data_IF_363994937720
#
_entry.id   IF_363994937720
#
_cell.length_a   1.000
_cell.length_b   1.000
_cell.length_c   1.000
_cell.angle_alpha   90.00
_cell.angle_beta   90.00
_cell.angle_gamma   90.00
#
_symmetry.space_group_name_H-M   'P 1'
#
loop_
_entity.id
_entity.type
_entity.pdbx_description
1 polymer ?
#
# COMPACT_ATOMS: atom_id res chain seq x y z
N UNK A 1 33.80 -16.31 8.71
CA UNK A 1 33.03 -17.35 8.57
C UNK A 1 33.00 -17.92 6.94
N UNK A 2 33.28 -19.01 6.78
CA UNK A 2 33.57 -19.41 5.34
C UNK A 2 32.05 -19.57 4.59
N UNK A 3 31.97 -18.94 3.50
CA UNK A 3 31.06 -18.93 2.62
C UNK A 3 31.75 -19.78 1.35
N UNK A 4 31.87 -21.25 1.71
CA UNK A 4 31.53 -22.02 0.48
C UNK A 4 30.47 -21.48 -0.50
N UNK A 5 30.44 -21.34 -1.90
CA UNK A 5 30.02 -21.47 -2.91
C UNK A 5 30.21 -22.40 -3.75
N UNK A 6 28.92 -22.87 -3.82
CA UNK A 6 28.67 -24.56 -4.45
C UNK A 6 28.38 -24.15 -6.17
N UNK A 7 28.97 -24.62 -7.06
CA UNK A 7 28.94 -24.53 -8.42
C UNK A 7 27.72 -24.53 -9.16
N UNK A 8 26.56 -24.28 -9.52
CA UNK A 8 25.86 -24.89 -10.44
C UNK A 8 26.13 -25.29 -11.87
N UNK A 9 26.49 -26.45 -11.91
CA UNK A 9 26.97 -27.33 -13.14
C UNK A 9 25.68 -27.34 -14.10
N UNK A 10 25.90 -27.03 -15.29
CA UNK A 10 24.96 -27.02 -16.16
C UNK A 10 26.06 -27.12 -17.67
N UNK A 11 26.38 -28.30 -18.28
CA UNK A 11 27.56 -28.51 -18.99
C UNK A 11 27.01 -27.88 -20.64
N UNK A 12 28.13 -27.80 -21.15
CA UNK A 12 28.62 -27.53 -22.66
C UNK A 12 29.22 -27.79 -23.50
N UNK A 13 29.64 -29.75 -23.25
CA UNK A 13 31.34 -30.70 -23.79
C UNK A 13 32.21 -29.71 -23.76
N UNK A 14 32.95 -29.88 -22.78
CA UNK A 14 34.78 -29.85 -22.52
C UNK A 14 35.06 -28.48 -21.81
N UNK A 15 34.91 -27.19 -21.77
CA UNK A 15 35.71 -26.36 -21.23
C UNK A 15 34.78 -25.21 -21.43
N UNK A 16 34.24 -24.85 -20.44
CA UNK A 16 33.43 -23.60 -20.57
C UNK A 16 34.49 -22.72 -20.08
N UNK A 17 34.51 -21.72 -20.28
CA UNK A 17 35.31 -20.42 -20.16
C UNK A 17 34.75 -19.71 -19.35
N UNK A 18 34.93 -19.70 -18.08
CA UNK A 18 33.65 -18.93 -16.99
C UNK A 18 35.27 -17.41 -17.26
N UNK A 19 34.10 -16.17 -17.76
CA UNK A 19 35.31 -15.10 -17.69
C UNK A 19 33.94 -14.25 -16.24
N UNK A 20 34.51 -14.44 -15.09
CA UNK A 20 34.48 -13.13 -14.20
C UNK A 20 34.49 -11.57 -14.27
N UNK A 21 33.12 -11.23 -14.44
CA UNK A 21 33.09 -9.69 -14.68
C UNK A 21 32.50 -9.24 -13.46
N UNK A 22 33.11 -7.92 -13.03
CA UNK A 22 32.66 -6.96 -12.06
C UNK A 22 31.23 -6.46 -12.42
N UNK A 23 30.41 -7.14 -11.39
CA UNK A 23 29.44 -6.53 -11.35
C UNK A 23 29.28 -5.58 -9.69
N UNK A 24 28.98 -4.22 -10.59
CA UNK A 24 28.93 -3.41 -9.66
C UNK A 24 27.17 -3.67 -8.66
N UNK A 25 27.59 -4.03 -7.57
CA UNK A 25 26.25 -4.25 -6.98
C UNK A 25 25.77 -2.40 -6.42
N UNK A 26 24.70 -1.80 -6.85
CA UNK A 26 24.03 -0.42 -6.94
C UNK A 26 23.32 -0.67 -5.48
N UNK A 27 24.23 -0.85 -4.12
CA UNK A 27 23.27 -0.80 -3.08
C UNK A 27 23.04 0.65 -2.69
N UNK A 28 22.05 1.07 -3.20
CA UNK A 28 21.05 2.12 -3.50
C UNK A 28 19.92 3.19 -3.61
N UNK A 29 19.36 1.56 -4.50
CA UNK A 29 17.65 1.96 -4.65
C UNK A 29 17.23 2.52 -3.00
N UNK A 30 16.69 3.45 -2.79
CA UNK A 30 15.97 4.29 -1.68
C UNK A 30 14.44 3.23 -2.20
N UNK A 31 14.51 2.81 -0.89
CA UNK A 31 12.95 1.57 -1.19
C UNK A 31 12.23 2.00 -1.95
N UNK A 32 11.84 1.49 -2.96
CA UNK A 32 10.64 1.41 -4.16
C UNK A 32 9.38 1.84 -3.35
N UNK A 33 9.62 3.03 -2.42
CA UNK A 33 8.31 3.12 -2.09
C UNK A 33 7.50 3.81 -3.25
N UNK A 34 6.37 3.16 -3.79
CA UNK A 34 5.46 3.72 -4.59
C UNK A 34 4.28 4.43 -3.76
N UNK A 35 4.54 5.46 -4.72
CA UNK A 35 3.35 6.92 -3.81
C UNK A 35 2.49 6.15 -3.81
N UNK A 36 1.50 6.55 -2.96
CA UNK A 36 -0.67 6.03 -2.71
C UNK A 36 -0.55 5.86 -3.91
N UNK A 37 -0.71 6.86 -4.91
CA UNK A 37 -1.13 7.14 -6.33
C UNK A 37 -0.52 5.89 -7.52
N UNK A 38 0.60 5.78 -7.17
CA UNK A 38 1.25 4.14 -7.84
C UNK A 38 0.97 2.93 -7.33
N UNK A 39 0.70 3.27 -6.29
CA UNK A 39 0.26 2.00 -5.52
C UNK A 39 -0.71 1.27 -6.23
N UNK A 40 -2.08 1.68 -6.04
CA UNK A 40 -3.03 2.18 -6.45
C UNK A 40 -2.96 2.35 -7.83
N UNK A 41 -2.47 2.70 -8.80
CA UNK A 41 -2.18 2.62 -10.03
C UNK A 41 -1.83 1.33 -10.91
N UNK A 42 -1.15 0.42 -9.67
CA UNK A 42 -0.67 -0.85 -10.03
C UNK A 42 -1.53 -1.75 -9.66
N UNK A 43 -2.22 -1.61 -8.34
CA UNK A 43 -3.68 -2.28 -7.83
C UNK A 43 -4.53 -2.48 -8.82
N UNK A 44 -5.08 -1.18 -9.56
CA UNK A 44 -6.21 -1.44 -10.24
C UNK A 44 -5.93 -2.04 -11.86
N UNK A 45 -4.48 -2.26 -11.92
CA UNK A 45 -3.63 -2.82 -13.04
C UNK A 45 -4.20 -4.33 -12.92
N UNK A 46 -4.29 -4.41 -11.99
CA UNK A 46 -3.98 -6.27 -11.59
C UNK A 46 -5.87 -6.64 -11.13
N UNK A 47 -6.24 -5.55 -10.61
CA UNK A 47 -7.68 -6.25 -10.48
C UNK A 47 -8.83 -6.41 -11.71
N UNK A 48 -8.13 -5.02 -12.15
CA UNK A 48 -8.61 -5.01 -14.25
C UNK A 48 -8.11 -6.26 -15.04
N UNK A 49 -7.02 -6.81 -14.75
CA UNK A 49 -6.27 -7.60 -15.95
C UNK A 49 -7.06 -9.52 -15.50
N UNK A 50 -7.53 -9.19 -13.82
CA UNK A 50 -7.94 -10.09 -13.86
C UNK A 50 -9.51 -10.26 -13.61
N UNK A 51 -10.21 -9.30 -14.15
CA UNK A 51 -11.78 -9.42 -14.38
C UNK A 51 -11.82 -9.69 -15.44
N UNK A 52 -10.58 -8.66 -16.82
CA UNK A 52 -10.98 -9.10 -17.94
C UNK A 52 -10.60 -9.93 -18.31
N UNK A 53 -9.60 -10.92 -18.01
CA UNK A 53 -9.36 -12.81 -18.12
C UNK A 53 -10.33 -13.39 -17.95
N UNK A 54 -10.75 -12.98 -16.40
CA UNK A 54 -12.23 -13.39 -15.89
C UNK A 54 -13.49 -14.20 -17.03
N UNK A 55 -13.36 -13.01 -18.02
CA UNK A 55 -14.54 -12.84 -19.14
C UNK A 55 -14.41 -13.34 -20.19
N UNK A 56 -12.66 -13.78 -20.43
CA UNK A 56 -12.04 -14.37 -21.64
C UNK A 56 -12.08 -13.33 -22.72
N UNK A 57 -11.47 -12.27 -22.32
CA UNK A 57 -11.06 -10.93 -23.07
C UNK A 57 -9.31 -10.84 -22.77
N UNK A 58 -8.72 -10.62 -23.98
CA UNK A 58 -7.30 -9.95 -24.05
C UNK A 58 -7.11 -8.66 -23.62
N UNK A 59 -5.79 -8.43 -22.84
CA UNK A 59 -5.56 -7.12 -21.87
C UNK A 59 -5.01 -6.37 -22.94
N UNK A 60 -4.09 -6.89 -24.02
CA UNK A 60 -3.31 -5.76 -24.97
C UNK A 60 -3.67 -6.00 -26.36
N UNK A 61 -3.91 -5.54 -27.58
CA UNK A 61 -3.23 -5.88 -28.55
C UNK A 61 -2.47 -7.00 -29.10
N UNK A 62 -3.02 -7.46 -30.35
CA UNK A 62 -1.45 -8.74 -30.34
C UNK A 62 0.29 -7.88 -30.54
N UNK A 63 1.07 -8.95 -30.33
CA UNK A 63 2.18 -8.62 -30.51
C UNK A 63 3.06 -7.84 -31.58
N UNK A 64 3.75 -6.83 -31.93
CA UNK A 64 4.32 -6.70 -33.00
C UNK A 64 5.73 -6.85 -33.30
N UNK A 65 6.20 -8.07 -34.38
CA UNK A 65 7.69 -8.23 -34.87
C UNK A 65 8.13 -7.18 -34.85
N UNK A 66 9.55 -6.42 -34.72
CA UNK A 66 10.02 -5.60 -34.74
C UNK A 66 11.44 -5.64 -34.83
N UNK A 67 12.13 -4.98 -35.97
CA UNK A 67 13.91 -5.02 -36.12
C UNK A 67 14.66 -4.41 -35.48
N UNK A 68 16.09 -5.01 -34.78
CA UNK A 68 16.49 -3.64 -34.41
C UNK A 68 17.79 -3.41 -35.48
N UNK A 69 18.23 -2.57 -34.77
CA UNK A 69 19.33 -2.00 -35.40
C UNK A 69 20.57 -2.76 -35.70
N UNK A 70 21.04 -4.34 -35.25
CA UNK A 70 21.57 -4.98 -35.45
C UNK A 70 20.92 -6.40 -36.17
N UNK A 71 19.87 -5.79 -37.37
CA UNK A 71 19.38 -6.53 -37.87
C UNK A 71 18.71 -7.74 -36.91
N UNK A 72 18.35 -8.18 -35.89
CA UNK A 72 17.60 -9.62 -35.20
C UNK A 72 16.31 -8.57 -35.03
N UNK A 73 15.34 -9.87 -35.11
CA UNK A 73 14.30 -10.19 -34.78
C UNK A 73 13.79 -9.67 -33.08
N UNK A 74 12.74 -8.86 -32.76
CA UNK A 74 12.44 -8.74 -31.40
C UNK A 74 11.34 -8.91 -31.48
N UNK A 75 10.18 -8.60 -30.69
CA UNK A 75 8.75 -8.48 -30.16
C UNK A 75 8.28 -7.63 -29.45
N UNK A 76 7.72 -6.09 -29.73
CA UNK A 76 7.43 -5.95 -28.85
C UNK A 76 6.13 -5.98 -28.68
N UNK A 77 5.69 -5.87 -27.37
CA UNK A 77 4.41 -6.15 -26.65
C UNK A 77 3.13 -5.07 -27.57
N UNK A 78 2.56 -5.45 -27.43
CA UNK A 78 1.19 -5.15 -28.43
C UNK A 78 0.52 -4.11 -26.88
N UNK A 79 -0.14 -2.96 -27.43
CA UNK A 79 -0.33 -2.21 -26.38
C UNK A 79 -1.82 -2.20 -25.90
N UNK A 80 -1.99 -2.29 -24.52
CA UNK A 80 -3.53 -2.56 -23.83
C UNK A 80 -4.56 -2.24 -24.26
N UNK A 81 -5.13 -2.85 -25.04
CA UNK A 81 -6.78 -2.14 -25.08
C UNK A 81 -7.43 -1.14 -24.68
N UNK A 82 -8.37 -0.80 -25.11
CA UNK A 82 -9.27 0.47 -24.83
C UNK A 82 -9.95 -0.26 -23.88
N UNK A 83 -10.81 -1.28 -24.02
CA UNK A 83 -11.40 -2.00 -22.97
C UNK A 83 -10.86 -2.29 -21.91
N UNK A 84 -9.67 -2.78 -21.79
CA UNK A 84 -8.79 -2.84 -20.61
C UNK A 84 -8.55 -2.01 -20.01
N UNK A 85 -8.36 -0.66 -20.59
CA UNK A 85 -7.76 0.47 -20.03
C UNK A 85 -8.81 1.25 -19.20
N UNK A 86 -10.23 1.15 -19.65
CA UNK A 86 -11.61 1.94 -19.48
C UNK A 86 -11.74 0.72 -18.29
N UNK A 87 -11.84 -0.31 -17.90
CA UNK A 87 -12.28 -1.22 -16.68
C UNK A 87 -11.07 -0.69 -15.69
N UNK A 88 -9.67 -0.37 -15.97
CA UNK A 88 -8.82 -0.20 -14.99
C UNK A 88 -8.96 0.87 -14.33
N UNK A 89 -9.15 2.31 -15.59
CA UNK A 89 -9.32 3.43 -14.95
C UNK A 89 -10.43 3.64 -13.77
N UNK A 90 -12.04 3.00 -14.01
CA UNK A 90 -12.83 2.48 -13.95
C UNK A 90 -12.82 1.76 -12.11
N UNK A 91 -11.79 0.85 -11.64
CA UNK A 91 -11.40 0.59 -10.52
C UNK A 91 -10.12 1.69 -9.89
N UNK A 92 -9.53 2.01 -10.69
CA UNK A 92 -8.87 3.26 -10.12
C UNK A 92 -9.22 4.23 -9.38
N UNK A 93 -10.55 4.90 -10.11
CA UNK A 93 -11.45 5.56 -9.43
C UNK A 93 -11.63 5.15 -8.24
N UNK A 94 -12.76 3.90 -8.26
CA UNK A 94 -13.09 3.35 -7.13
C UNK A 94 -12.23 3.19 -6.16
N UNK A 95 -11.32 2.90 -6.63
CA UNK A 95 -9.95 2.74 -5.14
C UNK A 95 -9.73 4.01 -4.76
N UNK A 96 -9.34 5.18 -5.19
CA UNK A 96 -9.70 6.17 -4.61
C UNK A 96 -10.64 6.72 -3.70
N UNK A 97 -11.93 6.60 -4.33
CA UNK A 97 -12.88 6.57 -3.26
C UNK A 97 -12.97 6.22 -2.02
N UNK A 98 -12.83 4.65 -2.14
CA UNK A 98 -12.83 3.62 -0.90
C UNK A 98 -11.73 4.09 -0.04
N UNK A 99 -10.47 4.51 -0.36
CA UNK A 99 -9.07 4.82 0.46
C UNK A 99 -9.47 6.36 0.98
N UNK A 100 -10.43 7.14 0.23
CA UNK A 100 -10.99 8.59 1.33
C UNK A 100 -11.38 8.35 2.45
N UNK A 101 -12.80 7.41 1.81
CA UNK A 101 -13.74 6.90 2.89
C UNK A 101 -12.60 5.92 3.70
N UNK A 102 -12.06 5.50 4.07
CA UNK A 102 -11.18 4.51 5.15
C UNK A 102 -10.22 5.82 5.69
N UNK A 103 -9.99 6.63 5.00
CA UNK A 103 -9.08 7.81 6.08
C UNK A 103 -9.66 8.68 6.61
N UNK A 104 -11.19 9.05 6.20
CA UNK A 104 -12.52 9.63 6.65
C UNK A 104 -12.66 9.08 7.76
N UNK A 105 -13.11 7.92 8.26
CA UNK A 105 -13.11 6.64 8.83
C UNK A 105 -12.08 7.15 10.80
N UNK A 106 -10.78 6.79 9.99
CA UNK A 106 -10.08 7.00 10.58
C UNK A 106 -10.07 8.35 11.92
N UNK A 107 -10.23 9.35 10.75
CA UNK A 107 -10.29 10.69 11.49
C UNK A 107 -11.22 10.41 12.43
N UNK A 108 -12.30 10.10 12.38
CA UNK A 108 -13.67 10.32 12.95
C UNK A 108 -13.28 9.93 14.36
N UNK A 109 -12.62 8.06 13.65
CA UNK A 109 -12.26 7.76 15.09
C UNK A 109 -11.31 8.06 16.34
N UNK A 110 -10.61 8.73 15.71
CA UNK A 110 -9.13 9.44 16.63
C UNK A 110 -10.01 10.21 17.49
N UNK A 111 -10.88 11.46 16.57
CA UNK A 111 -11.71 12.35 16.76
C UNK A 111 -12.80 11.83 18.28
N UNK A 112 -13.17 10.70 17.74
CA UNK A 112 -14.27 10.16 18.72
C UNK A 112 -13.40 9.69 20.42
N UNK A 113 -11.87 9.25 19.47
CA UNK A 113 -11.43 8.60 20.88
C UNK A 113 -10.77 9.86 21.89
N UNK A 114 -10.51 11.25 21.35
CA UNK A 114 -10.07 12.32 22.11
C UNK A 114 -11.42 12.45 23.28
N UNK A 115 -12.38 12.87 21.95
CA UNK A 115 -13.89 13.18 22.59
C UNK A 115 -14.33 12.65 24.07
N UNK A 116 -13.90 11.22 24.30
CA UNK A 116 -14.34 9.58 25.06
C UNK A 116 -13.33 10.62 26.52
N UNK A 117 -11.88 10.42 25.78
CA UNK A 117 -11.02 11.02 26.87
C UNK A 117 -11.69 12.39 27.97
N UNK A 118 -12.04 13.11 26.91
CA UNK A 118 -12.43 14.99 27.22
C UNK A 118 -13.71 14.50 28.42
N UNK A 119 -14.53 13.32 28.10
CA UNK A 119 -15.58 12.93 28.98
C UNK A 119 -15.49 12.56 29.75
N UNK A 120 -14.58 11.36 29.97
CA UNK A 120 -14.17 11.06 31.08
C UNK A 120 -13.38 12.28 31.90
N UNK A 121 -12.18 13.08 31.89
CA UNK A 121 -12.04 13.96 32.73
C UNK A 121 -13.36 15.09 33.30
N UNK A 122 -14.16 15.12 32.51
CA UNK A 122 -15.26 15.83 32.54
C UNK A 122 -16.08 15.22 34.16
N UNK A 123 -16.45 13.88 33.45
CA UNK A 123 -16.93 13.39 34.36
C UNK A 123 -16.36 13.47 36.08
N UNK A 124 -15.05 12.95 35.58
CA UNK A 124 -13.70 13.13 37.57
C UNK A 124 -14.09 14.34 37.90
N UNK A 125 -14.37 15.60 36.68
CA UNK A 125 -14.38 17.23 37.66
C UNK A 125 -15.67 17.18 38.44
N UNK A 126 -16.32 16.85 37.61
CA UNK A 126 -17.66 16.75 37.93
C UNK A 126 -18.29 16.33 39.59
N UNK A 127 -17.38 15.16 39.48
CA UNK A 127 -18.13 14.13 41.00
C UNK A 127 -16.70 14.81 41.70
N UNK A 128 -15.46 15.54 41.55
CA UNK A 128 -14.85 16.32 42.74
C UNK A 128 -15.93 17.21 42.92
N UNK A 129 -16.88 17.99 42.21
CA UNK A 129 -17.43 19.30 42.47
C UNK A 129 -18.62 18.28 43.73
N UNK A 130 -19.24 17.47 43.28
CA UNK A 130 -20.42 16.96 43.95
C UNK A 130 -19.62 17.05 45.53
N UNK A 131 -18.67 16.15 45.58
CA UNK A 131 -18.06 15.47 47.20
C UNK A 131 -17.68 17.15 47.83
N UNK A 132 -17.19 17.85 46.86
CA UNK A 132 -16.62 19.40 47.72
C UNK A 132 -18.16 19.96 48.19
N UNK A 133 -19.25 20.06 47.40
CA UNK A 133 -20.13 20.52 47.52
C UNK A 133 -21.13 19.78 49.04
N UNK A 134 -21.09 18.47 48.84
CA UNK A 134 -21.61 17.96 49.72
C UNK A 134 -20.84 18.18 51.36
N UNK A 135 -19.69 17.80 51.58
CA UNK A 135 -18.72 18.77 52.34
C UNK A 135 -19.15 20.12 53.09
N UNK A 136 -19.12 21.30 51.92
CA UNK A 136 -19.67 22.46 52.66
C UNK A 136 -20.73 22.28 53.03
N UNK A 137 -21.74 21.69 52.58
CA UNK A 137 -23.29 21.30 53.31
C UNK A 137 -23.07 20.96 54.63
N UNK A 138 -22.77 20.29 54.65
CA UNK A 138 -22.38 19.09 55.85
C UNK A 138 -21.33 19.89 56.87
N UNK A 139 -20.18 20.76 56.55
CA UNK A 139 -19.47 21.43 57.56
C UNK A 139 -20.43 22.43 58.08
N UNK A 140 -21.80 23.14 57.30
CA UNK A 140 -22.68 24.32 57.43
C UNK A 140 -23.62 24.01 58.15
N UNK A 141 -23.84 22.28 58.10
CA UNK A 141 -24.98 22.09 59.12
C UNK A 141 -23.97 21.95 60.62
N UNK A 142 -23.32 21.62 61.15
CA UNK A 142 -22.80 21.62 62.41
C UNK A 142 -22.07 22.62 62.63
N UNK A 143 -21.72 23.86 62.26
CA UNK A 143 -22.10 25.01 62.80
C UNK A 143 -23.46 25.19 63.37
N UNK A 144 -24.15 25.52 62.60
CA UNK A 144 -25.57 25.47 63.25
C UNK A 144 -26.28 24.84 64.09
N UNK A 145 -26.06 23.76 64.15
CA UNK A 145 -26.09 23.01 65.53
C UNK A 145 -25.05 23.22 67.00
#
# INVERSE_FOLDING_TARGET
>A
MNNKFEAIEKASKGEITVEMRPVYIINGAKRAYLSERSALNKLSSIVAEREVRKKGFETNYEDIPVTLEDGTTAVKRGEPTEYFMGVKEGILIALHEHLKKEKQIIKLQEEYAKAVVDHSLLDDKVELLRQQLQAAIDNRKNLKS
#
